data_IF_515794858776
#
_entry.id   IF_515794858776
#
_cell.length_a   1.000
_cell.length_b   1.000
_cell.length_c   1.000
_cell.angle_alpha   90.00
_cell.angle_beta   90.00
_cell.angle_gamma   90.00
#
_symmetry.space_group_name_H-M   'P 1'
#
loop_
_entity.id
_entity.type
_entity.pdbx_description
1 polymer ?
#
# COMPACT_ATOMS: atom_id res chain seq x y z
N UNK A 1 14.07 18.73 2.11
CA UNK A 1 14.91 17.49 2.82
C UNK A 1 13.32 15.94 2.63
N UNK A 2 13.62 15.44 1.88
CA UNK A 2 13.46 14.09 1.85
C UNK A 2 13.04 13.30 2.98
N UNK A 3 11.76 12.77 3.59
CA UNK A 3 11.45 11.98 4.71
C UNK A 3 11.99 10.90 5.16
N UNK A 4 12.37 10.19 5.41
CA UNK A 4 13.26 8.66 5.93
C UNK A 4 11.68 7.82 5.70
N UNK A 5 11.98 6.49 4.99
CA UNK A 5 10.47 6.09 4.26
C UNK A 5 11.24 4.54 5.30
N UNK A 6 10.20 4.37 6.65
CA UNK A 6 10.44 2.99 7.47
C UNK A 6 9.97 2.14 7.09
N UNK A 7 10.30 1.22 6.50
CA UNK A 7 9.89 -0.01 6.08
C UNK A 7 8.86 -0.62 6.98
N UNK A 8 9.33 -1.24 7.98
CA UNK A 8 8.86 -2.09 9.29
C UNK A 8 7.00 -1.90 9.56
N UNK A 9 6.98 -0.59 9.49
CA UNK A 9 6.03 -0.19 9.81
C UNK A 9 4.72 0.54 8.85
N UNK A 10 5.46 0.83 7.50
CA UNK A 10 4.87 1.18 6.74
C UNK A 10 3.62 0.84 6.07
N UNK A 11 2.58 1.48 6.18
CA UNK A 11 0.99 1.32 5.56
C UNK A 11 1.22 1.12 3.93
N UNK A 12 0.40 1.01 3.35
CA UNK A 12 0.64 0.97 1.74
C UNK A 12 0.26 3.04 1.00
N UNK A 13 -0.37 3.35 1.81
CA UNK A 13 -0.91 5.03 1.56
C UNK A 13 0.81 5.82 2.26
N UNK A 14 1.38 5.21 3.30
CA UNK A 14 2.79 5.88 3.86
C UNK A 14 3.39 5.76 2.47
N UNK A 15 3.76 4.99 2.22
CA UNK A 15 4.91 4.29 1.12
C UNK A 15 4.23 5.13 -0.28
N UNK A 16 2.62 5.35 -0.71
CA UNK A 16 2.96 5.69 -1.94
C UNK A 16 2.79 7.25 -1.43
N UNK A 17 2.46 7.71 -0.44
CA UNK A 17 3.06 9.74 -0.03
C UNK A 17 4.37 9.89 -0.05
N UNK A 18 5.64 8.67 0.43
CA UNK A 18 6.42 8.87 -0.08
C UNK A 18 7.25 8.50 -1.01
N UNK A 19 6.67 8.10 -1.80
CA UNK A 19 6.87 7.53 -3.61
C UNK A 19 7.13 9.00 -4.22
N UNK A 20 5.81 9.86 -4.12
CA UNK A 20 5.26 11.22 -4.65
C UNK A 20 5.86 12.02 -4.60
N UNK A 21 6.56 11.82 -3.05
CA UNK A 21 7.55 13.29 -2.85
C UNK A 21 8.99 12.76 -2.55
N UNK A 22 9.49 11.53 -2.68
CA UNK A 22 10.73 11.30 -3.69
C UNK A 22 10.71 11.86 -4.44
N UNK A 23 9.40 11.30 -5.82
CA UNK A 23 9.81 11.35 -7.00
C UNK A 23 9.98 13.02 -7.44
N UNK A 24 8.54 13.46 -6.92
CA UNK A 24 9.01 15.11 -7.17
C UNK A 24 10.16 15.75 -6.62
N UNK A 25 10.52 15.32 -5.70
CA UNK A 25 11.81 15.99 -5.33
C UNK A 25 13.59 15.31 -5.97
N UNK A 26 13.32 14.68 -6.52
CA UNK A 26 13.95 13.72 -7.37
C UNK A 26 14.26 14.36 -8.78
N UNK A 27 13.25 14.74 -9.18
CA UNK A 27 13.13 15.41 -10.46
C UNK A 27 13.79 16.03 -11.02
N UNK A 28 14.51 15.65 -12.20
CA UNK A 28 15.56 16.15 -13.41
C UNK A 28 16.94 15.84 -13.08
N UNK A 29 16.91 15.10 -11.60
CA UNK A 29 18.14 14.43 -11.39
C UNK A 29 18.75 12.98 -12.18
N UNK A 30 20.08 13.09 -12.41
CA UNK A 30 20.67 11.63 -12.92
C UNK A 30 20.35 10.26 -12.60
N UNK A 31 20.12 9.24 -12.32
CA UNK A 31 19.44 7.93 -12.01
C UNK A 31 20.39 7.80 -10.88
N UNK A 32 21.37 7.66 -10.68
CA UNK A 32 22.51 6.91 -10.01
C UNK A 32 22.49 8.19 -8.69
N UNK A 33 22.38 9.38 -9.13
CA UNK A 33 21.87 10.87 -7.95
C UNK A 33 20.79 9.94 -7.19
N UNK A 34 19.53 9.76 -7.77
CA UNK A 34 18.14 9.26 -7.39
C UNK A 34 18.34 8.27 -6.35
N UNK A 35 19.28 7.22 -6.96
CA UNK A 35 19.17 5.91 -6.23
C UNK A 35 20.03 6.04 -5.16
N UNK A 36 21.16 6.87 -4.88
CA UNK A 36 21.59 7.23 -3.61
C UNK A 36 21.26 7.71 -2.52
N UNK A 37 20.35 8.65 -3.34
CA UNK A 37 19.18 9.55 -2.19
C UNK A 37 18.13 8.54 -1.78
N UNK A 38 17.93 7.78 -2.50
CA UNK A 38 16.47 6.90 -2.06
C UNK A 38 17.27 6.10 -0.83
N UNK A 39 18.49 5.08 -1.61
CA UNK A 39 19.18 4.29 -0.21
C UNK A 39 19.56 5.04 0.92
N UNK A 40 19.90 6.34 1.24
CA UNK A 40 19.82 7.03 2.57
C UNK A 40 18.14 7.25 2.84
N UNK A 41 17.08 7.24 2.17
CA UNK A 41 16.14 7.55 2.80
C UNK A 41 15.13 6.30 3.26
N UNK A 42 15.39 5.25 2.99
CA UNK A 42 15.68 3.81 3.06
C UNK A 42 15.65 3.13 4.56
N UNK A 43 14.70 2.94 5.67
CA UNK A 43 15.19 2.51 6.76
C UNK A 43 14.21 1.37 7.25
N UNK A 44 14.92 0.53 7.94
CA UNK A 44 14.13 -0.53 8.63
C UNK A 44 14.50 -1.70 7.60
N UNK A 45 14.89 -3.08 8.68
CA UNK A 45 15.31 -4.29 8.47
C UNK A 45 14.66 -5.16 7.27
N UNK A 46 13.54 -4.91 7.21
CA UNK A 46 12.53 -5.27 5.40
C UNK A 46 12.93 -4.53 4.23
N UNK A 47 12.96 -3.60 4.46
CA UNK A 47 13.58 -2.27 3.14
C UNK A 47 15.54 -2.47 2.97
N UNK A 48 15.74 -2.38 3.93
CA UNK A 48 17.12 -3.02 3.92
C UNK A 48 17.71 -4.23 2.87
N UNK A 49 17.03 -5.63 3.78
CA UNK A 49 16.72 -6.76 3.33
C UNK A 49 16.60 -7.15 1.42
N UNK A 50 15.38 -6.18 1.39
CA UNK A 50 14.70 -6.23 -0.34
C UNK A 50 16.06 -5.01 -1.11
N UNK A 51 16.48 -4.19 -0.68
CA UNK A 51 17.31 -3.31 -1.41
C UNK A 51 18.58 -4.53 -1.74
N UNK A 52 19.01 -4.99 -0.81
CA UNK A 52 20.27 -5.82 -1.35
C UNK A 52 20.01 -6.99 -2.02
N UNK A 53 18.91 -7.46 -2.39
CA UNK A 53 18.28 -8.69 -3.01
C UNK A 53 17.51 -8.03 -4.37
N UNK A 54 17.29 -6.92 -4.07
CA UNK A 54 16.51 -6.09 -5.58
C UNK A 54 16.83 -6.14 -7.08
N UNK A 55 18.06 -5.77 -6.88
CA UNK A 55 19.39 -5.65 -8.44
C UNK A 55 18.96 -4.51 -9.07
N UNK A 56 18.61 -3.12 -8.00
CA UNK A 56 17.87 -2.06 -8.52
C UNK A 56 19.24 -1.34 -9.05
N UNK A 57 19.11 -1.37 -10.52
CA UNK A 57 20.71 -0.30 -11.54
C UNK A 57 20.23 0.82 -11.91
N UNK A 58 18.74 1.38 -11.92
CA UNK A 58 18.38 2.27 -12.66
C UNK A 58 16.74 2.60 -12.33
N UNK A 59 16.83 4.26 -12.10
CA UNK A 59 15.34 4.53 -11.31
C UNK A 59 14.04 4.29 -11.71
N UNK A 60 14.17 3.50 -13.26
CA UNK A 60 12.96 2.71 -13.69
C UNK A 60 12.46 1.31 -12.81
N UNK A 61 13.28 1.02 -12.37
CA UNK A 61 13.46 -0.81 -12.39
C UNK A 61 13.33 -0.68 -10.44
N UNK A 62 14.09 0.34 -9.61
CA UNK A 62 13.38 0.88 -8.13
C UNK A 62 12.43 1.50 -8.13
N UNK A 63 11.44 2.16 -8.89
CA UNK A 63 10.29 2.99 -9.42
C UNK A 63 9.24 1.06 -9.24
N UNK A 64 9.11 0.55 -10.34
CA UNK A 64 8.92 -0.27 -10.34
C UNK A 64 8.94 -2.13 -9.43
N UNK A 65 10.03 -2.06 -8.70
CA UNK A 65 9.72 -2.62 -7.63
C UNK A 65 9.64 -1.90 -6.34
N UNK A 66 9.86 -0.58 -5.96
CA UNK A 66 9.08 -0.52 -4.77
C UNK A 66 7.78 -0.62 -4.85
N UNK A 67 6.68 -0.35 -6.06
CA UNK A 67 5.94 -0.10 -6.37
C UNK A 67 4.83 -1.68 -6.07
N UNK A 68 5.48 -2.32 -6.29
CA UNK A 68 5.61 -3.94 -6.35
C UNK A 68 5.39 -4.39 -4.83
N UNK A 69 6.21 -3.89 -4.64
CA UNK A 69 6.43 -4.06 -2.80
C UNK A 69 6.13 -3.65 -1.82
N UNK A 70 5.79 -2.22 -1.73
CA UNK A 70 5.20 -1.74 -0.67
C UNK A 70 3.90 -0.97 -1.01
N UNK A 71 3.49 -0.86 -2.42
CA UNK A 71 2.06 -0.41 -2.94
C UNK A 71 1.65 -1.18 -2.98
N UNK A 72 1.66 -1.86 -4.41
CA UNK A 72 0.72 -2.76 -4.55
C UNK A 72 0.36 -4.40 -3.63
N UNK A 73 -0.78 -4.65 -3.24
CA UNK A 73 -1.52 -5.14 -2.11
C UNK A 73 -1.21 -6.81 -2.89
N UNK A 74 -0.68 -7.95 -1.98
CA UNK A 74 -0.66 -9.04 -2.67
C UNK A 74 -2.52 -9.21 -2.53
N UNK A 75 -3.07 -10.16 -3.51
CA UNK A 75 -4.28 -10.52 -3.58
C UNK A 75 -4.57 -10.76 -2.24
N UNK A 76 -3.70 -11.74 -1.46
CA UNK A 76 -3.91 -12.13 -0.06
C UNK A 76 -4.23 -10.91 0.75
N UNK A 77 -3.45 -9.88 0.63
CA UNK A 77 -3.44 -9.10 1.54
C UNK A 77 -4.18 -7.64 1.30
N UNK A 78 -5.31 -8.24 0.06
CA UNK A 78 -6.79 -7.22 -0.21
C UNK A 78 -7.36 -7.91 0.36
N UNK A 79 -7.23 -9.37 0.33
CA UNK A 79 -8.54 -10.13 0.81
C UNK A 79 -8.60 -9.93 2.57
N UNK A 80 -7.31 -9.87 3.30
CA UNK A 80 -7.08 -10.04 4.86
C UNK A 80 -7.85 -8.18 5.35
N UNK A 81 -7.26 -7.67 4.32
CA UNK A 81 -8.22 -6.04 5.00
C UNK A 81 -9.51 -6.07 4.51
N UNK A 82 -10.44 -6.47 3.16
CA UNK A 82 -11.99 -7.21 3.22
C UNK A 82 -12.12 -7.80 4.62
N UNK A 83 -11.18 -8.86 4.84
CA UNK A 83 -11.83 -9.81 5.94
C UNK A 83 -11.53 -8.71 8.03
N UNK A 84 -11.02 -8.12 7.50
CA UNK A 84 -10.38 -7.19 8.19
C UNK A 84 -10.97 -6.00 8.96
N UNK A 85 -12.32 -5.36 7.89
CA UNK A 85 -12.30 -4.03 7.67
C UNK A 85 -14.18 -4.24 8.79
N UNK A 86 -13.89 -3.44 9.52
CA UNK A 86 -15.38 -3.24 10.50
C UNK A 86 -15.69 -1.70 9.65
N UNK A 87 -17.50 -1.70 10.52
CA UNK A 87 -17.92 -0.57 10.39
C UNK A 87 -17.31 0.48 11.32
N UNK A 88 -17.37 1.75 11.29
CA UNK A 88 -16.73 2.75 12.53
C UNK A 88 -18.11 3.34 13.12
N UNK A 89 -18.18 3.37 14.31
CA UNK A 89 -19.61 3.87 14.81
C UNK A 89 -20.04 5.12 14.05
N UNK A 90 -21.06 5.49 13.89
CA UNK A 90 -21.46 6.71 13.44
C UNK A 90 -21.25 6.51 11.81
N UNK A 91 -21.28 5.65 11.26
CA UNK A 91 -20.85 5.24 9.59
C UNK A 91 -22.63 4.98 8.87
N UNK A 92 -23.00 5.53 8.42
CA UNK A 92 -23.68 5.07 7.44
C UNK A 92 -24.28 3.68 6.81
N UNK A 93 -25.11 3.46 6.82
CA UNK A 93 -24.88 1.71 5.63
C UNK A 93 -24.58 1.53 4.64
N UNK A 94 -24.84 3.23 4.25
CA UNK A 94 -24.77 3.48 2.25
C UNK A 94 -23.23 3.85 2.43
N UNK A 95 -22.67 4.22 2.71
CA UNK A 95 -20.85 4.84 3.31
C UNK A 95 -20.24 3.62 3.14
N UNK A 96 -20.48 2.42 4.06
CA UNK A 96 -20.19 1.18 4.38
C UNK A 96 -20.41 0.30 3.31
N UNK A 97 -21.59 0.56 2.77
CA UNK A 97 -21.37 -0.47 1.38
C UNK A 97 -21.16 0.07 0.20
N UNK A 98 -20.62 1.24 0.48
CA UNK A 98 -19.65 1.79 -0.83
C UNK A 98 -18.09 1.35 -0.69
N UNK A 99 -17.68 1.60 0.99
CA UNK A 99 -15.88 1.17 1.34
C UNK A 99 -16.18 -0.19 0.92
N UNK A 100 -17.13 -1.35 1.36
CA UNK A 100 -17.33 -2.82 0.93
C UNK A 100 -17.30 -2.97 -0.27
N UNK A 101 -18.05 -2.40 -1.06
CA UNK A 101 -17.83 -2.49 -2.74
C UNK A 101 -16.78 -2.16 -3.37
N UNK A 102 -15.46 -0.77 -3.04
CA UNK A 102 -14.35 -0.39 -3.70
C UNK A 102 -13.71 -1.29 -3.02
N UNK A 103 -13.64 -1.76 -1.83
CA UNK A 103 -12.27 -3.14 -1.35
C UNK A 103 -12.78 -4.22 -2.15
N UNK A 104 -14.11 -4.57 -2.74
CA UNK A 104 -14.09 -5.92 -3.31
C UNK A 104 -13.58 -5.97 -4.72
N UNK A 105 -13.84 -4.24 -5.43
CA UNK A 105 -13.37 -4.31 -7.16
C UNK A 105 -11.74 -4.44 -6.66
N UNK A 106 -11.14 -3.49 -6.21
CA UNK A 106 -10.10 -3.85 -5.53
C UNK A 106 -8.98 -4.99 -5.60
N UNK A 107 -9.90 -5.58 -4.61
CA UNK A 107 -9.45 -7.11 -4.43
C UNK A 107 -9.90 -8.40 -5.75
N UNK A 108 -10.81 -7.32 -6.71
CA UNK A 108 -11.03 -8.57 -8.18
C UNK A 108 -12.14 -9.40 -7.41
N UNK A 109 -12.81 -9.06 -6.19
CA UNK A 109 -13.85 -9.96 -5.76
C UNK A 109 -14.99 -9.21 -6.19
N UNK A 110 -15.14 -10.59 -7.39
CA UNK A 110 -16.64 -10.32 -8.26
C UNK A 110 -17.46 -11.22 -7.79
N UNK A 111 -17.71 -11.95 -7.01
CA UNK A 111 -18.82 -13.03 -6.70
C UNK A 111 -20.02 -12.25 -5.80
N UNK A 112 -21.10 -12.39 -6.28
CA UNK A 112 -22.24 -11.56 -5.34
C UNK A 112 -22.69 -12.26 -3.74
N UNK A 113 -22.28 -13.26 -3.70
CA UNK A 113 -22.64 -14.19 -2.40
C UNK A 113 -21.42 -13.47 -1.61
N UNK A 114 -19.89 -13.74 -2.10
CA UNK A 114 -19.27 -13.62 -1.40
C UNK A 114 -19.32 -11.51 -1.02
N UNK A 115 -19.52 -10.55 -1.68
CA UNK A 115 -19.48 -9.47 -1.23
C UNK A 115 -20.33 -9.35 -0.26
N UNK A 116 -21.64 -9.83 -0.21
CA UNK A 116 -22.75 -9.77 0.44
C UNK A 116 -21.97 -10.21 1.52
N UNK A 117 -21.00 -11.33 2.17
CA UNK A 117 -20.61 -11.76 3.51
C UNK A 117 -19.61 -10.88 3.95
N UNK A 118 -18.55 -10.37 3.22
CA UNK A 118 -18.21 -9.37 3.50
C UNK A 118 -18.50 -8.28 4.17
N UNK A 119 -19.55 -7.46 4.08
CA UNK A 119 -20.45 -6.77 3.80
C UNK A 119 -21.25 -6.76 5.64
N UNK A 120 -21.81 -7.66 5.56
CA UNK A 120 -22.81 -8.52 6.76
C UNK A 120 -21.07 -8.49 8.02
N UNK A 121 -20.25 -9.03 7.29
CA UNK A 121 -19.17 -9.78 8.34
C UNK A 121 -18.20 -8.46 9.15
N UNK A 122 -18.41 -7.31 8.56
CA UNK A 122 -18.02 -5.95 9.02
C UNK A 122 -19.26 -4.65 9.80
N UNK A 123 -20.45 -5.25 9.56
CA UNK A 123 -21.58 -4.76 10.20
C UNK A 123 -21.29 -5.50 11.56
N UNK A 124 -21.08 -4.37 12.66
CA UNK A 124 -21.05 -5.15 14.22
C UNK A 124 -21.93 -5.55 14.38
N UNK A 125 -22.46 -6.88 14.63
CA UNK A 125 -23.73 -7.74 15.15
C UNK A 125 -23.45 -8.02 16.89
N UNK A 126 -22.87 -6.96 17.62
CA UNK A 126 -22.49 -7.29 18.73
C UNK A 126 -22.28 -5.49 19.93
N UNK A 127 -23.78 -4.79 19.48
CA UNK A 127 -24.82 -4.48 21.30
C UNK A 127 -25.44 -5.34 22.05
#
# INVERSE_FOLDING_TARGET
MIQPFYSDSASVDKARTFWDAFDRATEGLEDALRLSAFRECLKGKAGEQWWMYSQINDFETLRTRFHNQFICQTPLQMIERLKSTKRSKGMSAEVWGDLISSLCDAAQCYDAEMRYQFFLSGLRNKE
#
